data_IF_127442291215
#
_entry.id   IF_127442291215
#
_cell.length_a   1.000
_cell.length_b   1.000
_cell.length_c   1.000
_cell.angle_alpha   90.00
_cell.angle_beta   90.00
_cell.angle_gamma   90.00
#
_symmetry.space_group_name_H-M   'P 1'
#
loop_
_entity.id
_entity.type
_entity.pdbx_description
1 polymer ?
#
# COMPACT_ATOMS: atom_id res chain seq x y z
N UNK A 1 14.38 59.75 23.15
CA UNK A 1 13.93 58.76 21.49
C UNK A 1 15.61 58.51 21.03
N UNK A 2 16.30 59.20 20.82
CA UNK A 2 17.49 58.66 19.88
C UNK A 2 18.35 56.93 21.00
N UNK A 3 18.45 57.38 22.24
CA UNK A 3 19.36 56.30 23.07
C UNK A 3 18.54 54.93 22.66
N UNK A 4 16.99 55.13 22.84
CA UNK A 4 16.09 53.91 22.97
C UNK A 4 15.91 53.18 21.44
N UNK A 5 15.88 54.18 20.37
CA UNK A 5 15.94 53.89 19.01
C UNK A 5 17.80 52.73 18.73
N UNK A 6 19.23 53.44 19.88
CA UNK A 6 20.47 52.37 18.86
C UNK A 6 19.87 51.29 20.09
N UNK A 7 19.23 51.30 21.17
CA UNK A 7 19.26 50.57 21.91
C UNK A 7 18.64 48.72 21.27
N UNK A 8 17.42 49.23 20.69
CA UNK A 8 16.34 48.65 19.67
C UNK A 8 17.36 47.80 18.80
N UNK A 9 17.75 48.79 18.12
CA UNK A 9 18.77 48.68 16.85
C UNK A 9 20.15 47.89 16.79
N UNK A 10 20.42 48.01 18.36
CA UNK A 10 21.93 46.89 19.05
C UNK A 10 21.48 45.64 18.95
N UNK A 11 20.19 45.70 19.61
CA UNK A 11 19.62 44.41 19.82
C UNK A 11 18.74 43.18 18.44
N UNK A 12 18.20 44.21 17.46
CA UNK A 12 17.80 43.31 16.26
C UNK A 12 19.04 42.84 15.26
N UNK A 13 20.26 43.87 15.60
CA UNK A 13 21.53 42.88 14.80
C UNK A 13 21.92 41.88 15.56
N UNK A 14 22.14 42.04 17.19
CA UNK A 14 22.63 40.92 17.96
C UNK A 14 21.50 39.80 17.40
N UNK A 15 20.33 39.77 17.72
CA UNK A 15 19.56 38.74 17.30
C UNK A 15 19.21 38.04 16.00
N UNK A 16 19.84 39.20 14.97
CA UNK A 16 19.88 38.57 13.41
C UNK A 16 21.24 38.09 13.65
N UNK A 17 22.02 38.27 13.93
CA UNK A 17 23.71 37.63 14.05
C UNK A 17 23.30 36.10 14.72
N UNK A 18 22.56 36.02 15.83
CA UNK A 18 22.53 34.69 16.61
C UNK A 18 21.86 33.81 15.18
N UNK A 19 21.12 34.27 14.93
CA UNK A 19 20.12 33.60 13.98
C UNK A 19 20.38 33.29 12.96
N UNK A 20 21.49 33.90 12.40
CA UNK A 20 22.38 33.50 11.14
C UNK A 20 23.18 32.41 11.71
N UNK A 21 23.89 32.34 12.44
CA UNK A 21 24.96 31.55 13.61
C UNK A 21 24.37 29.99 13.33
N UNK A 22 22.69 30.07 14.09
CA UNK A 22 22.10 29.53 14.61
C UNK A 22 22.00 28.65 13.26
N UNK A 23 21.34 29.49 12.57
CA UNK A 23 20.72 28.64 11.09
C UNK A 23 22.00 27.86 10.07
N UNK A 24 23.27 28.22 10.03
CA UNK A 24 24.24 27.79 9.73
C UNK A 24 24.78 26.17 10.14
N UNK A 25 24.19 25.98 11.66
CA UNK A 25 25.10 25.21 12.33
C UNK A 25 23.92 23.86 11.97
N UNK A 26 22.47 24.30 12.09
CA UNK A 26 21.41 23.21 11.50
C UNK A 26 21.06 23.28 10.41
N UNK A 27 21.56 23.64 9.48
CA UNK A 27 21.69 23.59 8.04
C UNK A 27 21.65 21.89 7.36
N UNK A 28 21.06 21.57 6.64
CA UNK A 28 21.59 20.00 6.81
C UNK A 28 22.58 19.74 5.92
N UNK A 29 23.35 19.35 6.13
CA UNK A 29 24.79 18.68 5.53
C UNK A 29 24.64 17.30 4.83
N UNK A 30 23.83 16.86 5.76
CA UNK A 30 23.49 15.28 4.91
C UNK A 30 22.25 14.66 5.14
N UNK A 31 21.83 14.14 4.33
CA UNK A 31 20.60 12.97 4.05
C UNK A 31 20.78 11.37 4.28
N UNK A 32 20.50 11.15 5.07
CA UNK A 32 20.82 9.13 5.55
C UNK A 32 19.27 8.68 5.09
N UNK A 33 19.21 7.66 3.84
CA UNK A 33 18.03 6.64 3.55
C UNK A 33 18.47 5.38 3.25
N UNK A 34 17.63 5.04 4.93
CA UNK A 34 17.29 3.73 4.94
C UNK A 34 16.43 3.14 4.31
N UNK A 35 16.64 2.30 3.04
CA UNK A 35 15.77 1.70 2.09
C UNK A 35 15.19 -0.07 2.65
N UNK A 36 14.15 -0.82 2.92
CA UNK A 36 14.32 -1.95 3.01
C UNK A 36 13.94 -2.07 1.43
N UNK A 37 14.69 -3.07 0.97
CA UNK A 37 14.55 -3.74 -0.67
C UNK A 37 14.28 -5.19 -1.12
N UNK A 38 13.52 -4.92 -1.51
CA UNK A 38 13.40 -6.61 -1.83
C UNK A 38 13.73 -6.96 -3.28
N UNK A 39 13.89 -6.50 -3.88
CA UNK A 39 14.33 -6.40 -5.72
C UNK A 39 15.91 -5.67 -6.12
N UNK A 40 16.24 -6.36 -6.78
CA UNK A 40 17.41 -5.67 -7.00
C UNK A 40 17.27 -4.30 -8.01
N UNK A 41 16.07 -3.94 -7.98
CA UNK A 41 15.68 -2.95 -9.37
C UNK A 41 15.53 -1.56 -8.01
N UNK A 42 14.47 -2.13 -6.79
CA UNK A 42 14.61 -1.53 -5.55
C UNK A 42 15.83 -0.92 -4.82
N UNK A 43 16.70 -1.25 -5.26
CA UNK A 43 18.37 -1.24 -4.24
C UNK A 43 19.00 0.07 -5.37
N UNK A 44 18.52 -0.02 -6.82
CA UNK A 44 19.16 0.79 -7.38
C UNK A 44 18.26 2.11 -7.63
N UNK A 45 16.82 1.77 -7.72
CA UNK A 45 16.07 3.27 -6.94
C UNK A 45 16.59 3.65 -6.05
N UNK A 46 16.67 3.12 -4.55
CA UNK A 46 16.91 3.73 -3.63
C UNK A 46 18.30 5.15 -3.23
N UNK A 47 19.10 4.14 -4.31
CA UNK A 47 20.62 4.97 -4.06
C UNK A 47 20.40 6.40 -4.89
N UNK A 48 19.26 6.31 -5.91
CA UNK A 48 18.60 7.60 -7.05
C UNK A 48 17.85 8.44 -5.91
N UNK A 49 16.85 7.82 -5.50
CA UNK A 49 15.87 8.12 -4.20
C UNK A 49 17.43 9.02 -3.20
N UNK A 50 17.75 8.39 -2.72
CA UNK A 50 18.83 9.23 -1.07
C UNK A 50 19.80 10.40 -2.40
N UNK A 51 20.19 10.40 -3.77
CA UNK A 51 20.50 11.77 -3.84
C UNK A 51 19.55 12.93 -4.52
N UNK A 52 18.53 12.32 -5.19
CA UNK A 52 17.21 13.33 -5.17
C UNK A 52 16.73 13.99 -3.32
N UNK A 53 16.41 13.03 -2.62
CA UNK A 53 16.43 13.74 -1.00
C UNK A 53 17.19 14.13 -0.90
N UNK A 54 18.44 13.86 -0.90
CA UNK A 54 19.69 15.27 -0.49
C UNK A 54 19.68 16.19 -1.17
N UNK A 55 19.57 16.53 -2.41
CA UNK A 55 19.41 17.62 -3.46
C UNK A 55 17.96 18.67 -2.74
N UNK A 56 17.33 17.36 -2.74
CA UNK A 56 15.56 18.81 -2.19
C UNK A 56 16.14 19.09 -0.68
N UNK A 57 16.57 18.67 0.05
CA UNK A 57 16.94 19.10 1.48
C UNK A 57 17.81 20.10 1.61
N UNK A 58 18.62 20.10 0.61
CA UNK A 58 20.06 20.89 0.50
C UNK A 58 19.88 22.16 0.48
N UNK A 59 20.73 22.92 1.99
CA UNK A 59 20.09 24.30 2.20
C UNK A 59 19.35 24.71 3.15
N UNK A 60 18.32 23.74 3.33
CA UNK A 60 17.14 23.41 4.55
C UNK A 60 18.09 23.55 5.78
N UNK A 61 17.39 24.09 6.62
CA UNK A 61 17.04 23.85 8.12
C UNK A 61 16.83 22.75 8.56
N UNK A 62 17.63 21.56 9.50
CA UNK A 62 16.96 20.94 9.83
C UNK A 62 16.12 21.03 11.09
N UNK A 63 16.18 21.83 11.68
CA UNK A 63 15.28 22.52 12.61
C UNK A 63 13.68 22.18 12.03
N UNK A 64 13.59 23.14 10.71
CA UNK A 64 12.21 23.66 9.98
C UNK A 64 12.01 22.58 9.09
N UNK A 65 12.96 21.50 8.34
CA UNK A 65 12.46 20.82 7.53
C UNK A 65 11.40 19.61 8.39
N UNK A 66 10.68 19.58 7.03
CA UNK A 66 9.60 18.45 7.12
C UNK A 66 9.23 17.35 6.22
N UNK A 67 8.12 16.40 6.43
CA UNK A 67 8.44 15.39 6.15
C UNK A 67 7.81 15.49 4.45
N UNK A 68 7.05 16.60 4.16
CA UNK A 68 5.97 17.09 2.62
C UNK A 68 7.19 16.84 1.71
N UNK A 69 8.55 17.68 1.77
CA UNK A 69 9.28 17.56 1.02
C UNK A 69 9.79 16.24 0.60
N UNK A 70 9.77 14.91 1.61
CA UNK A 70 10.37 13.62 1.57
C UNK A 70 9.17 12.78 0.44
N UNK A 71 7.92 13.58 0.69
CA UNK A 71 7.12 12.92 0.30
C UNK A 71 6.95 13.36 -1.21
N UNK A 72 7.44 14.62 -1.47
CA UNK A 72 6.85 15.14 -3.02
C UNK A 72 8.17 14.31 -3.59
N UNK A 73 9.26 14.33 -3.87
CA UNK A 73 10.45 13.21 -3.60
C UNK A 73 9.84 11.83 -4.08
N UNK A 74 8.94 10.90 -3.13
CA UNK A 74 8.57 9.69 -2.86
C UNK A 74 7.67 9.39 -3.89
N UNK A 75 6.80 10.35 -4.68
CA UNK A 75 5.83 10.00 -5.29
C UNK A 75 6.24 9.77 -6.68
N UNK A 76 7.84 10.34 -7.24
CA UNK A 76 8.68 9.31 -8.14
C UNK A 76 8.45 7.86 -7.99
N UNK A 77 8.64 7.17 -7.01
CA UNK A 77 9.06 6.00 -6.66
C UNK A 77 7.89 5.31 -6.20
N UNK A 78 7.40 4.88 -7.02
CA UNK A 78 5.82 4.22 -6.44
C UNK A 78 5.89 3.04 -5.65
N UNK A 79 6.55 2.30 -5.63
CA UNK A 79 7.14 1.46 -4.65
C UNK A 79 7.68 1.77 -3.70
N UNK A 80 8.26 3.16 -3.13
CA UNK A 80 8.49 3.18 -1.57
C UNK A 80 7.43 4.13 -1.14
N UNK A 81 7.51 3.57 -0.25
CA UNK A 81 6.44 4.24 1.29
C UNK A 81 7.51 4.71 2.38
N UNK A 82 7.16 6.17 2.65
CA UNK A 82 7.71 6.60 3.84
C UNK A 82 7.39 6.14 5.02
N UNK A 83 8.56 5.11 5.75
CA UNK A 83 8.05 4.87 7.20
C UNK A 83 8.52 5.72 8.27
N UNK A 84 9.36 6.17 8.21
CA UNK A 84 10.11 7.40 9.35
C UNK A 84 10.67 8.29 8.74
N UNK A 85 10.08 9.75 9.29
CA UNK A 85 11.44 11.03 9.19
C UNK A 85 11.97 11.42 10.20
N UNK A 86 13.22 11.31 10.45
CA UNK A 86 13.89 11.83 11.59
C UNK A 86 14.82 12.43 11.49
N UNK A 87 15.25 13.23 12.37
CA UNK A 87 16.18 14.43 12.42
C UNK A 87 17.30 14.14 13.47
N UNK A 88 18.17 14.08 13.14
CA UNK A 88 19.67 13.96 13.77
C UNK A 88 20.29 15.32 14.22
N UNK A 89 20.34 16.03 14.96
CA UNK A 89 20.92 17.21 15.13
C UNK A 89 22.39 16.94 15.14
N UNK A 90 22.89 18.20 14.70
CA UNK A 90 22.93 19.51 14.37
C UNK A 90 22.21 19.75 13.00
N UNK A 91 22.73 18.55 12.02
CA UNK A 91 22.86 18.61 10.67
C UNK A 91 22.33 17.78 9.32
N UNK A 92 21.92 16.71 10.40
CA UNK A 92 21.45 15.26 9.15
C UNK A 92 20.02 14.75 9.29
N UNK A 93 19.61 14.89 8.26
CA UNK A 93 17.89 14.27 8.28
C UNK A 93 17.90 12.58 8.05
N UNK A 94 17.34 11.77 8.53
CA UNK A 94 17.30 10.29 8.34
C UNK A 94 15.78 9.95 7.90
N UNK A 95 15.86 8.94 6.80
CA UNK A 95 14.36 8.72 6.29
C UNK A 95 14.81 7.61 6.40
N UNK A 96 13.36 6.52 6.71
CA UNK A 96 13.54 5.09 6.48
C UNK A 96 12.25 4.99 5.50
N UNK A 97 12.61 4.24 4.53
CA UNK A 97 11.30 4.03 3.33
C UNK A 97 11.22 2.39 3.31
N UNK A 98 10.28 2.21 2.89
CA UNK A 98 10.24 0.32 2.74
C UNK A 98 9.78 0.43 1.05
N UNK A 99 10.07 -0.99 0.33
CA UNK A 99 9.90 -1.14 -0.90
C UNK A 99 8.37 -1.86 -0.33
N UNK A 100 7.31 -1.77 -1.39
CA UNK A 100 5.82 -1.88 -1.44
C UNK A 100 5.98 -3.43 -1.91
N UNK A 101 5.61 -4.35 -1.45
CA UNK A 101 5.65 -5.79 -2.46
C UNK A 101 4.50 -5.79 -3.21
N UNK A 102 4.45 -6.22 -4.60
CA UNK A 102 3.66 -6.55 -5.67
C UNK A 102 2.67 -7.82 -4.80
N UNK A 103 1.58 -7.77 -5.04
CA UNK A 103 0.31 -8.66 -4.34
C UNK A 103 -0.66 -8.94 -5.61
N UNK A 104 -1.04 -8.34 -6.15
CA UNK A 104 -1.85 -8.30 -7.20
C UNK A 104 -2.11 -7.41 -8.70
N UNK A 105 -2.00 -8.05 -9.24
CA UNK A 105 -2.27 -8.10 -11.07
C UNK A 105 -3.77 -7.29 -11.67
N UNK A 106 -3.89 -6.50 -11.45
CA UNK A 106 -5.67 -6.25 -11.60
C UNK A 106 -5.80 -5.85 -13.63
N UNK A 107 -6.52 -6.77 -14.36
CA UNK A 107 -6.54 -6.81 -15.61
C UNK A 107 -7.11 -5.63 -16.34
N UNK A 108 -6.20 -4.86 -17.39
CA UNK A 108 -7.15 -3.69 -17.85
C UNK A 108 -7.42 -4.02 -19.24
N UNK A 109 -7.78 -3.32 -19.89
CA UNK A 109 -8.03 -3.15 -21.42
C UNK A 109 -6.48 -3.26 -22.44
N UNK A 110 -5.38 -2.68 -21.22
CA UNK A 110 -4.56 -2.87 -22.40
C UNK A 110 -3.41 -3.33 -21.88
N UNK A 111 -3.13 -4.55 -20.40
CA UNK A 111 -2.48 -4.55 -19.66
C UNK A 111 -2.94 -4.88 -18.07
N UNK A 112 -1.98 -4.67 -17.61
CA UNK A 112 -2.48 -4.96 -15.51
C UNK A 112 -1.59 -3.65 -15.22
N UNK A 113 -2.86 -3.11 -14.20
CA UNK A 113 -2.25 -2.59 -12.89
C UNK A 113 -1.75 -3.46 -12.08
N UNK A 114 -0.65 -3.07 -11.49
CA UNK A 114 0.15 -3.66 -10.44
C UNK A 114 -0.18 -3.35 -9.23
N UNK A 115 -0.69 -3.91 -8.21
CA UNK A 115 -0.74 -3.19 -6.77
C UNK A 115 -0.41 -3.95 -5.43
N UNK A 116 0.32 -3.11 -4.62
CA UNK A 116 0.48 -3.77 -3.28
C UNK A 116 -0.71 -4.07 -2.79
N UNK A 117 -0.09 -4.81 -1.74
CA UNK A 117 -1.29 -5.38 -0.77
C UNK A 117 -2.54 -4.45 0.01
N UNK A 118 -2.25 -2.94 0.10
CA UNK A 118 -3.53 -2.15 0.26
C UNK A 118 -3.70 -1.28 -0.92
N UNK A 119 -3.67 -1.86 -1.86
CA UNK A 119 -4.53 -1.47 -3.55
C UNK A 119 -3.99 -0.19 -4.05
N UNK A 120 -2.75 0.10 -3.89
CA UNK A 120 -1.10 1.11 -4.23
C UNK A 120 -1.52 0.99 -5.48
N UNK A 121 -1.21 1.53 -6.35
CA UNK A 121 -0.97 0.89 -8.22
C UNK A 121 0.41 1.22 -7.90
N UNK A 122 1.61 0.30 -8.16
CA UNK A 122 2.75 0.50 -7.90
C UNK A 122 3.55 0.43 -9.46
N UNK A 123 2.48 -0.09 -10.30
CA UNK A 123 3.24 0.24 -12.22
C UNK A 123 2.18 -0.43 -13.10
N UNK A 124 2.23 0.10 -14.08
CA UNK A 124 1.51 -0.93 -15.32
C UNK A 124 2.37 -1.35 -16.38
N UNK A 125 2.07 -2.56 -16.69
CA UNK A 125 2.62 -3.91 -17.41
C UNK A 125 1.87 -4.76 -17.93
N UNK A 126 2.48 -5.32 -19.25
CA UNK A 126 1.54 -6.37 -19.91
C UNK A 126 1.31 -7.61 -19.58
N UNK A 127 2.25 -8.02 -18.95
CA UNK A 127 2.33 -9.27 -17.67
C UNK A 127 2.22 -8.64 -16.29
N UNK A 128 2.13 -9.94 -15.54
CA UNK A 128 1.21 -10.58 -14.45
C UNK A 128 2.69 -10.53 -13.38
N UNK A 129 3.41 -10.90 -13.80
CA UNK A 129 4.94 -11.77 -13.21
C UNK A 129 5.10 -10.39 -11.99
N UNK A 130 5.87 -10.74 -10.63
CA UNK A 130 6.00 -9.88 -9.90
C UNK A 130 7.79 -9.83 -9.79
N UNK A 131 8.03 -8.55 -9.66
CA UNK A 131 9.67 -8.16 -9.87
C UNK A 131 10.49 -8.51 -8.99
N UNK A 132 10.02 -9.11 -8.09
CA UNK A 132 10.85 -9.63 -6.90
C UNK A 132 11.66 -11.42 -7.10
N UNK A 133 10.03 -12.17 -7.37
CA UNK A 133 10.93 -13.13 -7.82
C UNK A 133 10.67 -14.09 -9.24
N UNK A 134 9.99 -13.21 -9.93
CA UNK A 134 9.21 -13.63 -11.05
C UNK A 134 8.17 -14.72 -11.38
N UNK A 135 7.34 -14.79 -10.01
CA UNK A 135 6.41 -15.50 -10.08
C UNK A 135 5.24 -14.49 -10.16
N UNK A 136 3.98 -15.18 -10.46
CA UNK A 136 2.91 -14.45 -11.23
C UNK A 136 2.04 -14.01 -9.85
N UNK A 137 1.98 -12.23 -9.98
CA UNK A 137 0.94 -12.15 -8.94
C UNK A 137 -0.44 -12.59 -8.84
N UNK A 138 -1.28 -12.02 -7.79
CA UNK A 138 -2.80 -12.82 -7.76
C UNK A 138 -3.33 -12.08 -8.87
N UNK A 139 -3.67 -12.47 -9.69
CA UNK A 139 -4.54 -11.99 -10.98
C UNK A 139 -5.64 -11.61 -10.78
N UNK A 140 -6.29 -10.26 -10.91
CA UNK A 140 -7.65 -9.98 -10.53
C UNK A 140 -8.44 -9.83 -11.71
N UNK A 141 -9.49 -10.25 -12.21
CA UNK A 141 -10.40 -10.20 -14.11
C UNK A 141 -11.28 -9.45 -13.65
N UNK A 142 -11.56 -8.80 -14.58
CA UNK A 142 -13.15 -7.66 -14.30
C UNK A 142 -12.98 -6.35 -13.17
N UNK A 143 -14.29 -6.03 -13.37
CA UNK A 143 -14.18 -4.89 -12.05
C UNK A 143 -13.76 -3.73 -12.30
N UNK A 144 -13.51 -3.59 -13.70
CA UNK A 144 -13.13 -2.06 -14.91
C UNK A 144 -12.34 -1.15 -13.59
N UNK A 145 -10.80 -1.41 -13.37
CA UNK A 145 -10.24 -0.92 -12.57
C UNK A 145 -9.82 0.10 -13.18
N UNK A 146 -9.62 1.45 -12.41
CA UNK A 146 -8.80 2.61 -12.89
C UNK A 146 -8.19 3.25 -12.04
N UNK A 147 -7.14 4.68 -12.38
CA UNK A 147 -6.54 5.06 -11.63
C UNK A 147 -5.23 5.20 -12.05
N UNK A 148 -3.99 5.76 -11.65
CA UNK A 148 -2.75 6.31 -11.92
C UNK A 148 -1.73 5.67 -11.11
N UNK A 149 -0.03 5.72 -11.77
CA UNK A 149 0.60 5.21 -10.88
C UNK A 149 0.39 5.86 -9.45
N UNK A 150 0.94 5.43 -8.63
CA UNK A 150 1.35 6.30 -6.87
C UNK A 150 -0.44 6.08 -6.19
N UNK A 151 -1.78 6.14 -6.76
CA UNK A 151 -3.09 6.17 -6.47
C UNK A 151 -3.59 4.93 -5.84
N UNK A 152 -5.04 4.79 -5.41
CA UNK A 152 -5.47 3.62 -4.98
C UNK A 152 -6.34 3.01 -6.12
N UNK A 153 -6.11 1.81 -6.89
CA UNK A 153 -6.66 1.18 -7.50
C UNK A 153 -8.06 1.76 -7.35
N UNK A 154 -9.07 1.85 -8.41
CA UNK A 154 -10.96 2.49 -8.02
C UNK A 154 -11.51 1.40 -8.94
N UNK A 155 -12.75 0.91 -8.76
CA UNK A 155 -13.39 0.05 -9.44
C UNK A 155 -14.67 -0.46 -8.67
N UNK A 156 -15.26 -1.04 -9.31
CA UNK A 156 -16.68 -1.61 -8.81
C UNK A 156 -15.93 -2.76 -7.67
N UNK A 157 -16.54 -2.75 -6.39
CA UNK A 157 -16.18 -3.61 -5.14
C UNK A 157 -14.55 -3.99 -5.20
N UNK A 158 -13.89 -3.33 -5.62
CA UNK A 158 -11.97 -3.21 -5.10
C UNK A 158 -12.04 -2.38 -3.69
N UNK A 159 -12.50 -1.52 -3.30
CA UNK A 159 -12.28 -1.42 -1.72
C UNK A 159 -12.46 -2.79 -0.81
N UNK A 160 -13.74 -3.04 -1.08
CA UNK A 160 -14.25 -3.98 0.01
C UNK A 160 -13.43 -5.57 -0.26
N UNK A 161 -13.01 -6.18 -1.34
CA UNK A 161 -12.03 -7.04 -1.75
C UNK A 161 -11.11 -6.86 -1.37
N UNK A 162 -10.13 -5.60 -1.23
CA UNK A 162 -8.80 -5.10 -0.84
C UNK A 162 -9.17 -4.88 0.99
N UNK A 163 -9.79 -4.65 1.40
CA UNK A 163 -10.42 -5.13 3.25
C UNK A 163 -10.55 -5.83 3.38
N UNK A 164 -11.14 -7.04 2.48
CA UNK A 164 -11.05 -8.55 2.75
C UNK A 164 -9.62 -9.06 2.62
N UNK A 165 -9.23 -9.13 1.81
CA UNK A 165 -7.59 -9.66 1.13
C UNK A 165 -7.29 -9.14 2.39
N UNK A 166 -6.82 -7.94 3.11
CA UNK A 166 -6.02 -7.32 4.26
C UNK A 166 -6.41 -8.34 5.67
N UNK A 167 -7.12 -8.60 5.70
CA UNK A 167 -7.87 -9.60 6.66
C UNK A 167 -7.68 -10.86 6.31
N UNK A 168 -8.05 -11.53 5.78
CA UNK A 168 -7.87 -12.55 5.40
C UNK A 168 -5.86 -13.18 5.75
N UNK A 169 -5.03 -12.48 4.96
CA UNK A 169 -3.74 -12.20 4.84
C UNK A 169 -3.12 -12.54 6.40
N UNK A 170 -3.99 -12.13 7.38
CA UNK A 170 -3.49 -11.95 8.54
C UNK A 170 -3.27 -13.01 9.69
N UNK A 171 -4.27 -14.23 8.71
CA UNK A 171 -4.41 -15.69 9.46
C UNK A 171 -3.77 -16.44 8.41
N UNK A 172 -3.61 -16.31 7.31
CA UNK A 172 -3.04 -17.23 6.05
C UNK A 172 -1.84 -17.24 5.55
N UNK A 173 -1.12 -16.43 6.19
CA UNK A 173 0.49 -16.11 6.18
C UNK A 173 0.35 -15.39 4.87
N UNK A 174 -0.36 -14.80 4.05
CA UNK A 174 -0.05 -13.64 2.89
C UNK A 174 -1.32 -14.21 1.93
N UNK A 175 -1.36 -13.03 0.81
CA UNK A 175 -2.44 -13.32 0.05
C UNK A 175 -2.37 -14.20 -0.86
N UNK A 176 -0.79 -13.91 -1.71
CA UNK A 176 -0.56 -14.61 -3.03
C UNK A 176 -0.23 -15.80 -2.72
N UNK A 177 0.35 -16.30 -1.42
CA UNK A 177 0.45 -17.94 -0.64
C UNK A 177 -0.94 -18.88 -0.85
N UNK A 178 -2.10 -18.15 -0.74
CA UNK A 178 -3.34 -18.85 -0.50
C UNK A 178 -4.41 -18.30 -2.18
N UNK A 179 -4.24 -17.47 -2.68
CA UNK A 179 -5.16 -17.27 -3.50
C UNK A 179 -4.26 -17.31 -4.87
N UNK A 180 -5.00 -17.90 -5.79
CA UNK A 180 -4.50 -18.18 -7.20
C UNK A 180 -5.15 -16.97 -8.31
N UNK A 181 -6.29 -16.55 -8.41
CA UNK A 181 -7.02 -15.23 -8.83
C UNK A 181 -7.70 -14.94 -8.67
N UNK A 182 -8.75 -13.86 -8.84
CA UNK A 182 -9.80 -13.26 -8.19
C UNK A 182 -10.61 -12.68 -9.49
N UNK A 183 -11.64 -13.55 -9.49
CA UNK A 183 -12.46 -13.16 -10.92
C UNK A 183 -13.78 -11.96 -10.01
N UNK A 184 -14.39 -10.75 -10.55
CA UNK A 184 -15.35 -9.88 -10.74
C UNK A 184 -16.55 -10.53 -11.37
N UNK A 185 -17.55 -11.24 -11.12
CA UNK A 185 -18.86 -11.23 -11.76
C UNK A 185 -19.60 -10.28 -11.46
N UNK A 186 -19.93 -9.60 -12.64
CA UNK A 186 -21.40 -8.75 -12.66
C UNK A 186 -21.27 -7.78 -11.48
N UNK A 187 -20.46 -6.98 -11.27
CA UNK A 187 -20.66 -6.64 -10.20
C UNK A 187 -21.52 -5.35 -9.80
N UNK A 188 -21.63 -4.58 -11.24
CA UNK A 188 -22.60 -3.50 -11.28
C UNK A 188 -24.05 -3.99 -10.86
N UNK A 189 -24.39 -5.00 -11.04
CA UNK A 189 -25.74 -5.98 -11.00
C UNK A 189 -26.01 -6.48 -9.90
N UNK A 190 -25.35 -6.44 -8.89
CA UNK A 190 -25.48 -6.71 -7.20
C UNK A 190 -24.45 -7.98 -7.05
N UNK A 191 -23.17 -8.17 -8.20
CA UNK A 191 -22.25 -9.05 -8.69
C UNK A 191 -21.79 -10.18 -7.62
N UNK A 192 -20.94 -10.83 -8.23
CA UNK A 192 -20.28 -11.58 -6.78
C UNK A 192 -18.63 -11.53 -7.02
N UNK A 193 -17.90 -12.00 -6.52
CA UNK A 193 -16.58 -11.95 -6.05
C UNK A 193 -16.46 -13.34 -5.92
N UNK A 194 -15.27 -14.02 -6.88
CA UNK A 194 -15.04 -15.21 -6.72
C UNK A 194 -13.25 -15.25 -5.86
N UNK A 195 -13.01 -15.84 -4.82
CA UNK A 195 -11.79 -15.56 -4.62
C UNK A 195 -11.26 -17.52 -4.79
N UNK A 196 -10.45 -17.19 -6.00
CA UNK A 196 -9.73 -18.60 -6.32
C UNK A 196 -8.69 -19.37 -5.57
N UNK A 197 -9.17 -20.04 -4.32
CA UNK A 197 -7.50 -20.57 -3.82
C UNK A 197 -7.06 -21.55 -4.29
N UNK A 198 -5.19 -21.06 -3.87
CA UNK A 198 -4.84 -22.41 -4.85
C UNK A 198 -5.17 -23.71 -4.88
N UNK A 199 -5.44 -23.93 -3.59
CA UNK A 199 -5.74 -25.77 -3.32
C UNK A 199 -6.75 -26.09 -4.36
N UNK A 200 -8.03 -25.55 -4.79
CA UNK A 200 -8.80 -25.29 -5.46
C UNK A 200 -10.23 -24.92 -5.36
N UNK A 201 -10.66 -24.66 -3.69
CA UNK A 201 -11.97 -23.96 -3.49
C UNK A 201 -11.80 -22.89 -3.74
N UNK A 202 -13.18 -22.47 -4.32
CA UNK A 202 -13.66 -21.30 -3.85
C UNK A 202 -14.22 -20.55 -2.83
N UNK A 203 -14.21 -19.24 -2.61
CA UNK A 203 -15.01 -18.28 -2.07
C UNK A 203 -15.90 -17.13 -2.69
N UNK A 204 -16.97 -18.08 -2.66
CA UNK A 204 -18.30 -16.76 -3.62
C UNK A 204 -18.41 -15.29 -2.57
N UNK A 205 -18.32 -14.11 -2.70
CA UNK A 205 -18.54 -13.31 -1.82
C UNK A 205 -19.24 -13.03 -2.16
N UNK A 206 -20.73 -12.72 -1.92
CA UNK A 206 -21.94 -11.83 -2.53
C UNK A 206 -22.19 -10.65 -1.80
N UNK A 207 -22.61 -9.75 -2.32
CA UNK A 207 -23.36 -8.36 -1.40
C UNK A 207 -21.80 -8.02 -0.65
N UNK A 208 -20.54 -7.60 -1.51
CA UNK A 208 -19.07 -7.51 -0.82
C UNK A 208 -19.14 -6.40 0.14
N UNK A 209 -19.74 -5.08 -0.12
CA UNK A 209 -20.23 -4.25 0.78
C UNK A 209 -20.52 -4.20 2.23
N UNK A 210 -21.43 -5.27 2.25
CA UNK A 210 -22.23 -5.74 3.55
C UNK A 210 -21.43 -6.79 4.48
N UNK A 211 -21.38 -6.25 5.59
CA UNK A 211 -20.41 -7.26 6.81
C UNK A 211 -18.95 -7.62 6.35
N UNK A 212 -18.58 -6.78 5.27
CA UNK A 212 -17.19 -6.71 5.03
C UNK A 212 -16.48 -7.58 5.76
N UNK A 213 -16.14 -7.02 6.69
CA UNK A 213 -14.67 -7.45 7.94
C UNK A 213 -15.49 -8.93 8.46
N UNK A 214 -16.02 -8.93 8.96
CA UNK A 214 -17.41 -10.05 9.54
C UNK A 214 -17.31 -11.00 8.44
N UNK A 215 -17.25 -10.89 6.99
CA UNK A 215 -17.39 -11.92 6.27
C UNK A 215 -15.99 -12.38 5.99
N UNK A 216 -15.22 -11.77 5.85
CA UNK A 216 -13.22 -11.86 5.58
C UNK A 216 -12.94 -12.86 7.20
N UNK A 217 -13.42 -12.49 8.13
CA UNK A 217 -13.15 -13.68 9.23
C UNK A 217 -13.68 -14.89 8.76
N UNK A 218 -14.85 -15.14 8.42
CA UNK A 218 -15.62 -16.18 8.75
C UNK A 218 -15.16 -16.93 7.65
N UNK A 219 -15.19 -16.52 6.80
CA UNK A 219 -14.57 -17.00 5.24
C UNK A 219 -13.18 -17.78 5.78
N UNK A 220 -12.13 -17.20 6.38
CA UNK A 220 -11.21 -17.65 7.00
C UNK A 220 -11.46 -18.47 7.45
N UNK A 221 -12.20 -18.49 8.72
CA UNK A 221 -12.06 -19.94 9.97
C UNK A 221 -12.77 -20.54 9.06
N UNK A 222 -13.58 -20.67 8.00
CA UNK A 222 -14.48 -21.43 7.25
C UNK A 222 -13.34 -22.22 6.35
N UNK A 223 -12.39 -21.71 5.65
CA UNK A 223 -11.66 -22.08 4.96
C UNK A 223 -10.52 -22.98 5.83
N UNK A 224 -9.68 -22.29 6.77
CA UNK A 224 -9.13 -23.33 7.63
C UNK A 224 -9.66 -24.39 8.40
N UNK A 225 -11.04 -24.38 8.50
CA UNK A 225 -11.31 -25.62 8.90
C UNK A 225 -12.24 -26.75 8.11
N UNK A 226 -11.88 -26.33 6.57
CA UNK A 226 -11.60 -27.25 5.87
C UNK A 226 -10.55 -28.81 6.04
N UNK A 227 -10.96 -29.84 5.98
CA UNK A 227 -9.88 -30.84 5.59
C UNK A 227 -9.85 -30.89 4.24
N UNK A 228 -8.42 -31.69 3.78
CA UNK A 228 -7.41 -31.68 2.82
C UNK A 228 -8.50 -31.80 1.59
N UNK A 229 -9.58 -33.00 1.16
CA UNK A 229 -10.38 -33.22 0.26
C UNK A 229 -11.52 -32.16 0.05
N UNK A 230 -11.93 -31.13 1.16
CA UNK A 230 -12.91 -30.27 1.02
C UNK A 230 -11.89 -28.89 0.36
N UNK A 231 -10.54 -28.71 0.80
CA UNK A 231 -9.82 -27.17 -0.04
C UNK A 231 -9.72 -28.06 -1.38
N UNK A 232 -9.43 -29.31 -1.75
CA UNK A 232 -9.60 -29.13 -3.65
C UNK A 232 -10.25 -28.97 -4.20
N UNK A 233 -11.79 -28.44 -4.18
CA UNK A 233 -12.80 -28.26 -4.88
C UNK A 233 -13.58 -27.91 -3.88
N UNK A 234 -15.28 -27.26 -4.67
CA UNK A 234 -16.33 -26.81 -3.85
C UNK A 234 -16.31 -25.48 -3.70
N UNK A 235 -17.23 -24.97 -2.83
CA UNK A 235 -17.36 -23.24 -2.58
C UNK A 235 -17.65 -23.26 -1.29
N UNK A 236 -17.26 -21.86 -0.93
CA UNK A 236 -17.34 -21.66 0.38
C UNK A 236 -18.18 -20.39 0.14
N UNK A 237 -19.55 -20.00 0.45
CA UNK A 237 -20.44 -18.97 0.50
C UNK A 237 -21.10 -18.21 1.62
N UNK A 238 -21.45 -17.16 1.74
CA UNK A 238 -22.33 -16.65 2.69
C UNK A 238 -23.90 -16.89 2.73
N UNK A 239 -24.40 -16.78 3.21
CA UNK A 239 -25.87 -16.51 3.32
C UNK A 239 -26.15 -15.51 4.20
N UNK A 240 -26.84 -14.76 3.81
CA UNK A 240 -27.33 -13.30 4.90
C UNK A 240 -28.35 -13.59 5.30
N UNK A 241 -28.66 -12.75 6.39
CA UNK A 241 -29.92 -12.88 6.73
C UNK A 241 -31.28 -11.59 6.05
N UNK A 242 -32.16 -11.22 6.19
CA UNK A 242 -32.63 -10.27 5.23
C UNK A 242 -32.59 -9.03 5.48
N UNK A 243 -32.03 -8.52 6.88
CA UNK A 243 -31.73 -7.43 7.71
C UNK A 243 -30.57 -7.08 6.94
N UNK A 244 -29.21 -8.16 6.29
CA UNK A 244 -28.14 -7.75 6.36
C UNK A 244 -26.94 -7.40 7.79
N UNK A 245 -27.94 -8.03 9.11
CA UNK A 245 -27.25 -7.77 9.89
C UNK A 245 -26.24 -8.91 10.18
N UNK A 246 -26.37 -10.19 9.71
CA UNK A 246 -25.50 -11.64 9.98
C UNK A 246 -25.29 -12.36 8.91
N UNK A 247 -24.65 -12.84 8.86
CA UNK A 247 -23.76 -13.95 7.70
C UNK A 247 -23.72 -15.35 8.06
N UNK A 248 -23.99 -16.25 7.46
CA UNK A 248 -24.00 -17.79 7.68
C UNK A 248 -22.67 -17.91 6.44
N UNK A 249 -21.99 -18.79 7.28
CA UNK A 249 -20.80 -19.21 6.01
C UNK A 249 -20.83 -20.67 5.98
N UNK A 250 -20.98 -21.25 4.68
CA UNK A 250 -21.47 -22.50 4.69
C UNK A 250 -20.42 -23.36 3.13
N UNK A 251 -20.27 -24.52 3.64
CA UNK A 251 -19.29 -24.95 2.30
C UNK A 251 -20.32 -25.93 1.80
N UNK A 252 -20.06 -26.21 0.29
CA UNK A 252 -20.56 -27.08 -0.62
C UNK A 252 -19.64 -27.29 -1.51
N UNK A 253 -19.55 -29.58 -1.46
CA UNK A 253 -18.98 -29.80 -2.49
C UNK A 253 -19.04 -29.51 -3.99
N UNK A 254 -20.20 -29.33 -4.05
CA UNK A 254 -20.85 -29.21 -5.49
C UNK A 254 -21.31 -27.71 -6.04
N UNK A 255 -21.25 -27.09 -6.97
CA UNK A 255 -22.27 -25.76 -7.50
C UNK A 255 -23.54 -26.54 -8.06
N UNK A 256 -24.34 -25.94 -6.97
CA UNK A 256 -25.55 -26.21 -7.24
C UNK A 256 -25.64 -24.69 -7.16
N UNK A 257 -26.03 -24.32 -8.47
CA UNK A 257 -26.62 -23.02 -9.01
C UNK A 257 -28.05 -23.21 -9.15
#
# INVERSE_FOLDING_TARGET
MKKIITIVLTVLVFLSAVFIGVSNVYRVDGVTVVAKTYSDEAKTEATQMQKELQEAYKGESVLFAKEDLALTVLEKYPYFRLTKFGKRYPDVLCIEATEDAEVFAAQTEDGYYILAQDGTILDIRDDSNNRADGEENVVITGGNPVGEIGDKVSGAGFDELLKMCVIMSKKLNGVRSNIANIVFDNVEEGGRIFLCMREGVRINVVHAHLLTEGKARLFTEKYLALNDEERLTGFIHATESMDGTSALITYRANDLI
#
